data_IF_370074481662
#
_entry.id   IF_370074481662
#
_cell.length_a   1.000
_cell.length_b   1.000
_cell.length_c   1.000
_cell.angle_alpha   90.00
_cell.angle_beta   90.00
_cell.angle_gamma   90.00
#
_symmetry.space_group_name_H-M   'P 1'
#
loop_
_entity.id
_entity.type
_entity.pdbx_description
1 polymer ?
#
# COMPACT_ATOMS: atom_id res chain seq x y z
N UNK A 1 72.95 -46.09 -44.14
CA UNK A 1 71.53 -45.83 -43.58
C UNK A 1 71.45 -45.12 -42.74
N UNK A 2 70.86 -43.69 -43.12
CA UNK A 2 70.89 -42.57 -41.76
C UNK A 2 69.67 -42.46 -41.48
N UNK A 3 69.57 -42.79 -40.39
CA UNK A 3 68.09 -42.12 -39.80
C UNK A 3 68.22 -40.47 -39.00
N UNK A 4 67.46 -39.68 -39.84
CA UNK A 4 67.12 -38.75 -39.61
C UNK A 4 66.68 -38.66 -38.31
N UNK A 5 66.27 -38.23 -36.68
CA UNK A 5 65.59 -37.91 -35.94
C UNK A 5 65.45 -36.30 -36.11
N UNK A 6 64.22 -35.91 -36.25
CA UNK A 6 63.20 -34.87 -36.11
C UNK A 6 62.69 -34.51 -34.95
N UNK A 7 63.11 -33.40 -34.24
CA UNK A 7 63.04 -32.99 -32.93
C UNK A 7 61.92 -31.71 -33.13
N UNK A 8 60.70 -32.35 -32.78
CA UNK A 8 59.79 -31.55 -32.56
C UNK A 8 59.92 -30.30 -31.44
N UNK A 9 59.81 -28.95 -31.57
CA UNK A 9 60.04 -28.03 -30.38
C UNK A 9 58.82 -27.69 -30.01
N UNK A 10 57.96 -28.15 -28.65
CA UNK A 10 56.91 -27.51 -28.53
C UNK A 10 57.25 -26.08 -27.42
N UNK A 11 56.96 -25.00 -28.21
CA UNK A 11 56.21 -23.67 -27.44
C UNK A 11 55.67 -23.90 -26.80
N UNK A 12 55.97 -22.83 -25.31
CA UNK A 12 54.81 -22.88 -24.34
C UNK A 12 54.09 -22.05 -24.36
N UNK A 13 52.81 -21.73 -25.11
CA UNK A 13 51.72 -20.96 -24.73
C UNK A 13 51.70 -20.32 -22.96
N UNK A 14 52.17 -19.04 -23.06
CA UNK A 14 52.06 -18.49 -21.66
C UNK A 14 50.87 -17.74 -22.15
N UNK A 15 49.59 -18.35 -21.04
CA UNK A 15 48.15 -17.86 -21.05
C UNK A 15 49.02 -17.08 -19.79
N UNK A 16 48.65 -15.35 -20.19
CA UNK A 16 49.14 -13.86 -19.49
C UNK A 16 47.28 -13.98 -18.29
N UNK A 17 47.75 -12.87 -17.46
CA UNK A 17 46.99 -13.28 -16.54
C UNK A 17 45.42 -12.43 -17.06
N UNK A 18 44.25 -12.83 -17.27
CA UNK A 18 43.32 -11.79 -17.43
C UNK A 18 42.87 -11.05 -16.40
N UNK A 19 43.38 -9.77 -16.27
CA UNK A 19 42.80 -8.83 -15.71
C UNK A 19 41.77 -8.61 -15.57
N UNK A 20 40.26 -8.83 -14.29
CA UNK A 20 39.53 -8.94 -14.17
C UNK A 20 39.12 -7.14 -13.83
N UNK A 21 38.78 -6.76 -14.71
CA UNK A 21 38.68 -5.27 -14.98
C UNK A 21 37.44 -5.38 -13.62
N UNK A 22 37.88 -4.33 -12.73
CA UNK A 22 36.96 -3.92 -11.48
C UNK A 22 35.33 -3.23 -12.10
N UNK A 23 34.09 -4.67 -11.79
CA UNK A 23 32.90 -4.21 -11.77
C UNK A 23 32.54 -2.48 -11.50
N UNK A 24 32.14 -1.90 -11.81
CA UNK A 24 31.77 -0.82 -11.12
C UNK A 24 30.41 -0.96 -10.97
N UNK A 25 29.96 -1.21 -9.56
CA UNK A 25 28.56 -1.46 -9.07
C UNK A 25 27.83 -0.46 -9.66
N UNK A 26 27.04 -0.60 -10.34
CA UNK A 26 26.11 -0.18 -11.04
C UNK A 26 24.89 0.73 -10.03
N UNK A 27 24.66 2.12 -10.00
CA UNK A 27 24.13 2.77 -8.91
C UNK A 27 22.87 2.57 -9.15
N UNK A 28 22.53 2.12 -7.95
CA UNK A 28 21.15 1.55 -7.86
C UNK A 28 19.89 3.08 -8.65
N UNK A 29 19.12 2.53 -9.18
CA UNK A 29 17.70 3.56 -9.80
C UNK A 29 17.40 3.71 -8.19
N UNK A 30 16.98 4.97 -8.30
CA UNK A 30 16.46 6.34 -7.28
C UNK A 30 14.71 6.08 -7.57
N UNK A 31 14.08 5.15 -6.95
CA UNK A 31 12.55 4.84 -6.87
C UNK A 31 11.82 5.80 -5.79
N UNK A 32 10.36 6.88 -6.10
CA UNK A 32 10.06 7.45 -5.30
C UNK A 32 8.29 6.67 -5.20
N UNK A 33 8.50 6.16 -3.79
CA UNK A 33 7.15 5.59 -3.79
C UNK A 33 6.06 7.27 -2.89
N UNK A 34 4.95 7.10 -3.09
CA UNK A 34 4.14 8.35 -2.52
C UNK A 34 3.38 8.20 -1.06
N UNK A 35 3.06 6.68 -0.60
CA UNK A 35 2.98 6.43 0.70
C UNK A 35 3.63 4.80 0.92
N UNK A 36 3.79 4.50 2.30
CA UNK A 36 4.52 3.96 3.15
C UNK A 36 3.23 2.48 2.88
N UNK A 37 2.51 2.28 2.18
CA UNK A 37 1.91 0.77 1.72
C UNK A 37 2.33 0.88 0.44
N UNK A 38 2.29 2.16 -0.58
CA UNK A 38 3.76 1.46 -1.74
C UNK A 38 4.42 1.59 -1.58
N UNK A 39 5.60 1.94 -0.53
CA UNK A 39 6.66 1.82 -0.44
C UNK A 39 7.18 0.71 -0.38
N UNK A 40 6.46 -0.22 0.81
CA UNK A 40 6.59 -1.49 1.14
C UNK A 40 6.32 -2.69 0.16
N UNK A 41 5.41 -2.24 -0.71
CA UNK A 41 4.75 -2.83 -2.06
C UNK A 41 6.13 -3.34 -3.08
N UNK A 42 6.72 -1.86 -2.96
CA UNK A 42 8.01 -1.78 -3.98
C UNK A 42 8.99 -2.36 -3.52
N UNK A 43 9.22 -2.26 -2.37
CA UNK A 43 10.43 -2.92 -1.38
C UNK A 43 10.38 -4.52 -1.29
N UNK A 44 9.18 -5.20 -1.47
CA UNK A 44 9.03 -6.56 -1.58
C UNK A 44 9.31 -6.88 -3.48
N UNK A 45 8.96 -6.38 -3.72
CA UNK A 45 9.37 -6.65 -5.47
C UNK A 45 11.14 -6.31 -5.70
N UNK A 46 11.69 -5.01 -4.99
CA UNK A 46 12.99 -5.00 -5.44
C UNK A 46 13.61 -5.17 -4.88
N UNK A 47 13.67 -5.38 -3.57
CA UNK A 47 13.91 -5.66 -2.23
C UNK A 47 16.11 -4.56 -2.34
N UNK A 48 17.07 -4.83 -2.49
CA UNK A 48 17.86 -4.02 -2.70
C UNK A 48 18.74 -3.27 -3.97
N UNK A 49 17.53 -3.70 -4.72
CA UNK A 49 17.87 -3.30 -6.26
C UNK A 49 17.98 -1.63 -6.63
N UNK A 50 17.30 -1.17 -5.94
CA UNK A 50 16.90 0.14 -5.85
C UNK A 50 17.17 1.39 -4.55
N UNK A 51 17.27 2.87 -4.92
CA UNK A 51 17.52 3.49 -4.05
C UNK A 51 15.89 3.99 -3.81
N UNK A 52 15.13 3.73 -2.51
CA UNK A 52 13.98 4.04 -2.36
C UNK A 52 13.74 4.75 -1.31
N UNK A 53 12.59 6.23 -2.31
CA UNK A 53 12.25 7.04 -1.18
C UNK A 53 10.59 7.27 -0.97
N UNK A 54 10.34 7.10 0.56
CA UNK A 54 8.91 7.20 0.57
C UNK A 54 8.32 8.44 1.44
N UNK A 55 7.68 9.58 0.22
CA UNK A 55 7.15 10.83 0.85
C UNK A 55 6.48 10.80 1.67
N UNK A 56 5.32 9.98 1.89
CA UNK A 56 4.90 10.35 3.50
C UNK A 56 4.48 8.63 3.95
N UNK A 57 5.90 9.13 4.87
CA UNK A 57 6.00 8.09 6.14
C UNK A 57 4.67 7.22 6.32
N UNK A 58 5.28 6.34 7.82
CA UNK A 58 4.41 5.46 8.57
C UNK A 58 3.46 6.52 9.59
N UNK A 59 2.08 5.75 9.76
CA UNK A 59 1.82 7.25 10.79
C UNK A 59 1.47 8.20 10.13
N UNK A 60 1.32 8.73 8.98
CA UNK A 60 1.34 10.10 8.25
C UNK A 60 -0.06 9.88 7.57
N UNK A 61 -0.92 10.76 7.35
CA UNK A 61 -2.15 10.94 6.14
C UNK A 61 -1.12 11.41 5.12
N UNK A 62 -1.99 10.80 4.25
CA UNK A 62 -1.17 10.88 2.95
C UNK A 62 -2.38 12.24 2.15
N UNK A 63 -3.99 11.84 2.30
CA UNK A 63 -4.87 12.95 1.93
C UNK A 63 -4.17 14.66 2.53
N UNK A 64 -3.97 14.67 3.07
CA UNK A 64 -3.45 15.93 3.80
C UNK A 64 -2.05 16.40 3.95
N UNK A 65 -1.29 15.04 3.52
CA UNK A 65 0.08 15.83 2.95
C UNK A 65 0.40 16.88 2.22
N UNK A 66 1.20 17.55 2.49
CA UNK A 66 1.46 19.23 2.03
C UNK A 66 3.06 18.68 1.97
N UNK A 67 3.59 18.45 0.34
CA UNK A 67 4.60 18.11 -0.24
C UNK A 67 5.62 19.07 0.44
N UNK A 68 7.19 19.09 0.55
CA UNK A 68 8.08 19.97 0.75
C UNK A 68 9.18 20.25 -0.18
N UNK A 69 9.88 21.31 -0.42
CA UNK A 69 11.32 21.26 -1.24
C UNK A 69 12.09 20.31 -1.55
N UNK A 70 11.92 19.55 -0.01
CA UNK A 70 12.72 17.86 -0.46
C UNK A 70 12.35 16.86 -1.10
N UNK A 71 10.92 16.82 -1.36
CA UNK A 71 10.08 15.93 -2.28
C UNK A 71 10.23 16.29 -3.26
N UNK A 72 10.15 17.50 -4.04
CA UNK A 72 10.34 17.80 -5.06
C UNK A 72 11.45 17.46 -5.51
N UNK A 73 12.37 17.74 -5.04
CA UNK A 73 14.13 16.81 -5.44
C UNK A 73 14.01 15.61 -5.53
N UNK A 74 13.86 15.27 -5.14
CA UNK A 74 14.01 13.59 -4.58
C UNK A 74 12.86 13.37 -6.22
N UNK A 75 11.74 13.34 -6.41
CA UNK A 75 10.80 13.24 -7.62
C UNK A 75 11.79 13.94 -9.06
N UNK A 76 12.42 14.81 -8.49
CA UNK A 76 12.99 15.50 -9.83
C UNK A 76 14.33 14.26 -10.59
N UNK A 77 14.77 13.81 -9.52
CA UNK A 77 15.95 12.84 -9.60
C UNK A 77 15.29 11.17 -9.49
N UNK A 78 14.40 11.16 -9.42
CA UNK A 78 14.08 9.86 -9.70
C UNK A 78 13.82 9.35 -11.16
N UNK A 79 13.80 7.97 -11.29
CA UNK A 79 14.05 7.09 -12.52
C UNK A 79 12.57 6.32 -12.72
N UNK A 80 12.15 6.26 -11.36
CA UNK A 80 10.24 6.18 -11.28
C UNK A 80 9.89 6.60 -10.29
N UNK A 81 8.43 6.91 -10.15
CA UNK A 81 7.40 7.45 -9.35
C UNK A 81 6.13 6.86 -9.87
N UNK A 82 5.83 5.97 -8.29
CA UNK A 82 4.99 4.87 -7.68
C UNK A 82 3.91 5.84 -6.82
N UNK A 83 2.63 6.17 -7.79
CA UNK A 83 1.80 6.55 -7.15
C UNK A 83 0.40 5.90 -6.64
N UNK A 84 -1.36 6.14 -6.12
CA UNK A 84 -1.82 5.49 -6.06
C UNK A 84 -2.43 5.50 -6.92
N UNK A 85 -2.87 6.97 -7.89
CA UNK A 85 -3.73 7.58 -8.73
C UNK A 85 -5.13 7.32 -7.73
N UNK A 86 -6.26 7.65 -8.67
CA UNK A 86 -7.74 7.87 -8.20
C UNK A 86 -7.87 8.73 -7.11
N UNK A 87 -7.27 9.63 -7.83
CA UNK A 87 -7.23 11.35 -6.79
C UNK A 87 -7.01 10.83 -5.49
N UNK A 88 -6.32 9.48 -4.77
CA UNK A 88 -5.70 9.54 -3.32
C UNK A 88 -4.70 10.71 -3.50
N UNK A 89 -3.83 10.91 -3.71
CA UNK A 89 -2.79 12.09 -3.20
C UNK A 89 -3.04 13.27 -4.04
N UNK A 90 -4.56 14.02 -3.67
CA UNK A 90 -4.49 15.30 -4.46
C UNK A 90 -3.92 16.51 -3.81
N UNK A 91 -2.53 16.32 -3.77
CA UNK A 91 -1.37 17.35 -4.06
C UNK A 91 -0.75 16.87 -4.76
N UNK A 92 -0.10 15.78 -5.19
CA UNK A 92 0.65 15.64 -6.82
C UNK A 92 0.13 16.01 -7.62
N UNK A 93 -0.83 16.64 -8.28
CA UNK A 93 -0.32 17.87 -8.74
C UNK A 93 0.44 18.85 -9.02
N UNK A 94 0.26 19.18 -7.62
CA UNK A 94 1.47 20.61 -7.25
C UNK A 94 2.71 20.35 -7.06
N UNK A 95 3.19 18.67 -7.02
CA UNK A 95 4.39 18.43 -6.76
C UNK A 95 5.03 18.21 -7.86
N UNK A 96 4.01 17.41 -8.94
CA UNK A 96 4.75 17.73 -10.54
C UNK A 96 4.71 18.76 -10.79
N UNK A 97 4.30 19.96 -11.14
CA UNK A 97 4.57 21.30 -11.30
C UNK A 97 6.13 21.81 -10.73
N UNK A 98 5.62 21.58 -9.22
CA UNK A 98 7.85 21.86 -8.75
C UNK A 98 8.93 20.97 -9.00
N UNK A 99 8.42 19.77 -9.39
CA UNK A 99 9.20 18.64 -9.64
C UNK A 99 9.64 18.02 -11.13
N UNK A 100 9.98 18.45 -12.13
CA UNK A 100 9.72 18.81 -13.56
C UNK A 100 10.10 16.46 -13.73
N UNK A 101 9.57 15.97 -13.44
CA UNK A 101 9.93 14.14 -13.62
C UNK A 101 9.79 14.07 -14.78
N UNK A 102 10.90 13.24 -15.18
CA UNK A 102 11.39 12.66 -16.61
C UNK A 102 11.63 11.13 -16.43
N UNK A 103 10.93 10.68 -15.35
CA UNK A 103 11.23 8.97 -15.42
C UNK A 103 9.83 8.66 -15.70
N UNK A 104 9.93 6.96 -15.25
CA UNK A 104 8.55 5.98 -15.77
C UNK A 104 8.12 6.94 -14.21
N UNK A 105 6.50 7.34 -14.59
CA UNK A 105 5.29 6.98 -13.92
C UNK A 105 4.31 5.78 -13.74
N UNK A 106 4.47 5.50 -12.26
CA UNK A 106 3.83 3.77 -12.37
C UNK A 106 2.57 4.23 -11.38
N UNK A 107 1.62 4.64 -11.77
CA UNK A 107 0.17 4.77 -11.10
C UNK A 107 -0.17 3.11 -10.93
N UNK A 108 -0.14 2.63 -8.94
CA UNK A 108 -0.64 1.19 -8.82
C UNK A 108 -1.61 1.10 -9.29
N UNK A 109 -3.26 1.81 -9.58
CA UNK A 109 -4.36 1.44 -9.29
C UNK A 109 -4.84 1.50 -10.81
N UNK A 110 -3.78 1.26 -11.81
CA UNK A 110 -4.25 0.98 -13.56
C UNK A 110 -4.78 -0.04 -13.88
N UNK A 111 -6.25 -0.20 -14.06
CA UNK A 111 -6.60 -1.64 -14.61
C UNK A 111 -7.37 -2.40 -13.32
N UNK A 112 -7.39 -1.90 -11.97
CA UNK A 112 -8.02 -1.87 -11.43
C UNK A 112 -9.39 -1.87 -11.62
N UNK A 113 -10.64 -2.76 -11.24
CA UNK A 113 -11.75 -2.40 -11.04
C UNK A 113 -12.39 -1.75 -9.90
N UNK A 114 -12.95 -0.49 -10.11
CA UNK A 114 -12.96 0.21 -9.43
C UNK A 114 -14.43 0.45 -8.55
N UNK A 115 -14.73 0.92 -7.01
CA UNK A 115 -16.08 1.36 -6.36
C UNK A 115 -15.64 2.41 -6.68
N UNK A 116 -17.45 2.87 -6.99
CA UNK A 116 -17.94 4.22 -6.88
C UNK A 116 -18.17 4.46 -5.43
N UNK A 117 -18.52 5.65 -5.22
CA UNK A 117 -19.21 5.99 -4.07
C UNK A 117 -20.39 5.62 -3.84
N UNK A 118 -21.22 5.07 -3.08
CA UNK A 118 -22.59 4.77 -2.83
C UNK A 118 -23.15 6.35 -1.99
N UNK A 119 -24.41 6.74 -2.59
CA UNK A 119 -24.82 7.48 -2.15
C UNK A 119 -25.05 7.36 -0.54
N UNK A 120 -24.36 8.52 0.30
CA UNK A 120 -24.62 8.25 1.67
C UNK A 120 -25.92 9.40 2.10
N UNK A 121 -27.09 8.94 1.82
CA UNK A 121 -27.89 10.02 2.92
C UNK A 121 -27.23 10.92 4.07
N UNK A 122 -27.17 12.39 3.22
CA UNK A 122 -26.08 13.26 4.00
C UNK A 122 -25.43 13.91 3.84
N UNK A 123 -24.71 13.22 2.93
CA UNK A 123 -23.44 13.77 2.59
C UNK A 123 -23.41 14.00 1.01
N UNK A 124 -23.66 15.37 0.97
CA UNK A 124 -23.62 15.82 -0.52
C UNK A 124 -22.12 15.95 -1.52
N UNK A 125 -21.40 15.25 -1.08
CA UNK A 125 -19.85 15.09 -1.34
C UNK A 125 -19.56 13.86 -2.19
N UNK A 126 -20.22 12.26 -1.97
CA UNK A 126 -20.03 11.54 -2.27
C UNK A 126 -20.12 11.34 -4.04
N UNK A 127 -19.97 12.25 -4.75
CA UNK A 127 -19.55 11.94 -6.10
C UNK A 127 -17.62 11.78 -6.32
N UNK A 128 -17.06 10.25 -6.32
CA UNK A 128 -16.14 10.24 -6.63
C UNK A 128 -15.61 8.44 -6.46
N UNK A 129 -14.54 7.83 -7.38
CA UNK A 129 -14.05 6.82 -7.10
C UNK A 129 -12.99 6.41 -6.06
N UNK A 130 -13.83 5.52 -4.97
CA UNK A 130 -12.89 4.95 -3.76
C UNK A 130 -11.65 4.77 -4.33
N UNK A 131 -10.74 5.65 -3.72
CA UNK A 131 -9.20 5.05 -4.25
C UNK A 131 -8.32 3.89 -3.26
N UNK A 132 -9.21 3.52 -2.07
CA UNK A 132 -8.51 2.57 -1.34
C UNK A 132 -8.20 0.94 -1.60
N UNK A 133 -8.27 0.75 -3.01
CA UNK A 133 -8.18 -0.33 -3.67
C UNK A 133 -7.38 -1.49 -2.78
N UNK A 134 -6.18 -0.94 -2.17
CA UNK A 134 -5.29 -1.88 -1.74
C UNK A 134 -6.32 -2.61 -0.38
N UNK A 135 -7.41 -2.50 -0.16
CA UNK A 135 -8.03 -2.69 1.50
C UNK A 135 -8.75 -4.01 0.87
N UNK A 136 -8.49 -4.59 -0.42
CA UNK A 136 -8.94 -6.01 -1.14
C UNK A 136 -7.52 -6.15 -1.56
N UNK A 137 -7.16 -7.29 -0.96
CA UNK A 137 -5.84 -8.17 -1.25
C UNK A 137 -5.96 -8.48 -2.80
N UNK A 138 -6.89 -8.82 -3.39
CA UNK A 138 -6.91 -9.29 -4.78
C UNK A 138 -6.59 -8.19 -5.48
N UNK A 139 -7.00 -7.29 -5.49
CA UNK A 139 -6.70 -5.70 -5.93
C UNK A 139 -5.14 -5.36 -5.81
N UNK A 140 -4.70 -5.49 -4.62
CA UNK A 140 -3.19 -5.35 -3.98
C UNK A 140 -2.44 -6.26 -5.28
N UNK A 141 -3.10 -7.49 -5.88
CA UNK A 141 -1.89 -8.14 -6.25
C UNK A 141 -1.76 -7.90 -7.54
N UNK A 142 -2.96 -6.92 -8.68
CA UNK A 142 -2.69 -5.90 -9.43
C UNK A 142 -1.83 -4.67 -9.25
N UNK A 143 -1.91 -4.22 -8.17
CA UNK A 143 -0.61 -3.24 -7.74
C UNK A 143 0.92 -3.57 -7.80
N UNK A 144 0.78 -4.58 -7.31
CA UNK A 144 1.78 -5.67 -7.11
C UNK A 144 2.32 -5.99 -9.21
N UNK A 145 1.84 -5.78 -9.34
CA UNK A 145 2.23 -6.43 -11.28
C UNK A 145 2.39 -5.11 -11.73
N UNK A 146 1.55 -4.21 -11.52
CA UNK A 146 1.86 -2.56 -12.06
C UNK A 146 2.97 -2.31 -11.55
N UNK A 147 3.41 -2.27 -10.35
CA UNK A 147 5.05 -1.91 -10.22
C UNK A 147 5.80 -2.78 -10.29
N UNK A 148 5.82 -4.13 -10.78
CA UNK A 148 6.55 -5.10 -11.64
C UNK A 148 7.29 -4.44 -13.17
N UNK A 149 5.56 -4.15 -13.84
CA UNK A 149 5.99 -3.88 -15.19
C UNK A 149 6.84 -2.43 -15.45
N UNK A 150 6.29 -1.39 -14.37
CA UNK A 150 6.99 -0.19 -14.25
C UNK A 150 8.49 -0.13 -13.81
N UNK A 151 8.40 -0.96 -12.87
CA UNK A 151 9.90 -1.06 -12.41
C UNK A 151 10.86 -1.87 -13.54
N UNK A 152 10.15 -2.60 -14.15
CA UNK A 152 11.17 -3.53 -15.39
C UNK A 152 11.49 -2.58 -16.95
N UNK A 153 10.81 -1.52 -16.81
CA UNK A 153 10.25 -0.54 -17.39
C UNK A 153 11.59 0.65 -17.48
N UNK A 154 11.50 1.12 -16.18
CA UNK A 154 12.17 1.99 -15.28
C UNK A 154 13.97 1.63 -15.57
N UNK A 155 14.33 0.13 -15.54
CA UNK A 155 15.48 -0.55 -14.93
C UNK A 155 15.70 -1.56 -15.90
N UNK A 156 15.33 -1.56 -16.80
CA UNK A 156 15.80 -3.13 -17.87
C UNK A 156 17.03 -4.20 -17.01
N UNK A 157 17.46 -3.25 -16.75
CA UNK A 157 19.41 -4.51 -16.04
C UNK A 157 18.56 -5.58 -15.03
N UNK A 158 17.73 -5.21 -14.30
CA UNK A 158 17.06 -6.10 -12.99
C UNK A 158 15.63 -6.06 -13.64
N UNK A 159 15.15 -6.42 -14.58
CA UNK A 159 13.91 -6.56 -14.82
C UNK A 159 13.50 -8.14 -14.90
N UNK A 160 14.33 -9.23 -15.10
CA UNK A 160 13.91 -10.44 -14.41
C UNK A 160 14.06 -10.48 -13.04
N UNK A 161 14.52 -9.78 -12.04
CA UNK A 161 14.29 -9.71 -10.44
C UNK A 161 13.11 -9.38 -10.27
N UNK A 162 12.85 -8.50 -10.86
CA UNK A 162 11.18 -7.77 -10.53
C UNK A 162 10.34 -8.50 -10.76
N UNK A 163 10.30 -9.43 -11.56
CA UNK A 163 9.35 -10.28 -12.67
C UNK A 163 9.68 -11.49 -10.87
N UNK A 164 10.37 -12.06 -11.24
CA UNK A 164 10.83 -13.38 -9.98
C UNK A 164 10.44 -12.81 -8.56
N UNK A 165 10.81 -11.85 -7.98
CA UNK A 165 10.12 -11.12 -6.56
C UNK A 165 8.50 -11.09 -6.52
N UNK A 166 8.26 -10.57 -7.83
CA UNK A 166 6.49 -10.15 -8.24
C UNK A 166 6.24 -11.24 -8.01
N UNK A 167 6.24 -12.29 -8.69
CA UNK A 167 5.62 -13.56 -8.72
C UNK A 167 5.24 -14.32 -7.39
N UNK A 168 6.69 -14.25 -6.94
CA UNK A 168 7.23 -14.94 -5.17
C UNK A 168 5.57 -14.10 -4.50
N UNK A 169 5.54 -12.64 -4.56
CA UNK A 169 5.29 -11.71 -3.64
C UNK A 169 3.71 -12.19 -3.78
N UNK A 170 3.20 -12.20 -5.45
CA UNK A 170 1.69 -12.14 -5.80
C UNK A 170 1.71 -13.87 -5.19
N UNK A 171 2.14 -14.71 -5.06
CA UNK A 171 1.72 -16.05 -3.98
C UNK A 171 1.41 -16.12 -2.92
N UNK A 172 2.48 -15.24 -1.87
CA UNK A 172 2.35 -15.07 -0.38
C UNK A 172 0.78 -14.01 -0.14
N UNK A 173 0.59 -13.13 -1.17
CA UNK A 173 -0.30 -12.47 -1.63
C UNK A 173 -2.14 -13.05 -1.56
N UNK A 174 -1.75 -14.23 -2.33
CA UNK A 174 -2.78 -15.56 -3.05
C UNK A 174 -2.89 -16.07 -1.47
N UNK A 175 -2.11 -15.78 -0.49
CA UNK A 175 -2.39 -16.73 0.57
C UNK A 175 -2.79 -15.91 1.39
N UNK A 176 -2.42 -15.01 1.82
CA UNK A 176 -3.15 -13.65 2.84
C UNK A 176 -4.63 -13.69 2.35
N UNK A 177 -5.14 -13.40 1.24
CA UNK A 177 -6.38 -13.73 0.63
C UNK A 177 -7.10 -14.58 1.13
N UNK A 178 -6.71 -15.77 1.19
CA UNK A 178 -7.42 -17.09 1.56
C UNK A 178 -7.36 -16.88 2.74
N UNK A 179 -6.22 -16.35 3.40
CA UNK A 179 -6.55 -16.20 4.86
C UNK A 179 -7.36 -15.37 5.84
N UNK A 180 -7.88 -14.34 5.04
CA UNK A 180 -8.27 -13.01 5.76
C UNK A 180 -9.97 -14.28 5.29
N UNK A 181 -9.98 -14.48 4.12
CA UNK A 181 -11.62 -14.69 3.82
C UNK A 181 -11.90 -15.89 5.44
N UNK A 182 -10.84 -16.55 5.13
CA UNK A 182 -11.16 -17.96 6.17
C UNK A 182 -11.58 -17.16 8.19
N UNK A 183 -10.47 -16.10 8.60
CA UNK A 183 -10.68 -15.24 9.68
C UNK A 183 -11.99 -14.61 9.72
N UNK A 184 -12.68 -14.25 8.65
CA UNK A 184 -14.04 -13.39 8.19
C UNK A 184 -15.07 -14.46 8.72
N UNK A 185 -14.57 -15.38 7.91
CA UNK A 185 -15.97 -16.23 8.25
C UNK A 185 -16.09 -17.09 9.06
N UNK A 186 -15.16 -16.40 10.03
CA UNK A 186 -15.55 -17.58 12.04
C UNK A 186 -16.72 -16.12 12.38
N UNK A 187 -16.87 -15.24 11.68
CA UNK A 187 -18.29 -14.02 12.44
C UNK A 187 -19.06 -14.38 11.51
N UNK A 188 -20.46 -14.69 12.60
CA UNK A 188 -21.37 -15.04 11.82
C UNK A 188 -21.63 -13.34 10.96
N UNK A 189 -22.65 -13.91 9.33
CA UNK A 189 -23.00 -12.68 8.31
C UNK A 189 -23.51 -11.87 9.47
N UNK A 190 -24.51 -11.80 10.37
CA UNK A 190 -25.36 -10.47 10.92
C UNK A 190 -24.51 -9.77 11.99
N UNK A 191 -22.98 -10.11 12.68
CA UNK A 191 -22.58 -9.22 12.94
C UNK A 191 -20.94 -8.76 12.32
N UNK A 192 -21.23 -9.11 11.25
CA UNK A 192 -20.34 -8.30 10.54
C UNK A 192 -20.39 -7.21 10.41
N UNK A 193 -20.35 -6.10 11.19
CA UNK A 193 -20.75 -4.64 11.21
C UNK A 193 -19.38 -4.25 12.19
N UNK A 194 -18.96 -2.89 11.59
CA UNK A 194 -17.79 -2.11 12.10
C UNK A 194 -17.45 -0.50 12.01
N UNK A 195 -17.79 0.35 12.83
CA UNK A 195 -17.02 1.80 12.86
C UNK A 195 -15.78 2.06 12.69
N UNK A 196 -15.28 3.03 11.25
CA UNK A 196 -14.17 2.71 11.20
C UNK A 196 -14.29 4.74 11.52
N UNK A 197 -13.27 5.23 11.18
CA UNK A 197 -12.65 6.95 11.50
C UNK A 197 -12.79 7.71 9.87
N UNK A 198 -12.91 7.36 8.53
CA UNK A 198 -13.32 7.67 7.57
C UNK A 198 -13.66 6.08 6.84
N UNK A 199 -14.01 6.53 5.73
CA UNK A 199 -14.37 6.13 4.30
C UNK A 199 -13.97 4.93 3.83
N UNK A 200 -12.28 4.26 4.04
CA UNK A 200 -11.38 3.58 3.67
C UNK A 200 -11.49 2.18 3.41
N UNK A 201 -12.79 1.49 4.05
CA UNK A 201 -12.88 0.16 3.87
C UNK A 201 -13.94 -0.28 2.65
N UNK A 202 -14.47 0.61 1.61
CA UNK A 202 -15.13 0.13 0.74
C UNK A 202 -14.82 -1.59 0.18
N UNK A 203 -13.51 -1.29 -0.26
CA UNK A 203 -13.12 -2.61 -1.44
C UNK A 203 -13.09 -3.94 -0.65
N UNK A 204 -12.54 -3.86 1.48
CA UNK A 204 -12.50 -4.66 1.82
C UNK A 204 -14.17 -5.23 2.41
N UNK A 205 -15.02 -4.12 2.37
CA UNK A 205 -16.44 -4.53 2.46
C UNK A 205 -16.91 -5.45 1.33
N UNK A 206 -17.13 -5.40 0.06
CA UNK A 206 -16.84 -5.74 -1.17
C UNK A 206 -16.39 -7.33 -1.17
N UNK A 207 -15.35 -7.28 -0.89
CA UNK A 207 -14.00 -8.56 -0.92
C UNK A 207 -14.92 -9.59 -0.36
N UNK A 208 -14.91 -8.97 1.44
CA UNK A 208 -14.94 -9.47 2.19
C UNK A 208 -16.03 -10.41 3.12
N UNK A 209 -17.35 -9.25 2.47
CA UNK A 209 -18.73 -9.59 3.26
C UNK A 209 -18.70 -8.38 4.77
N UNK A 210 -17.93 -7.56 4.86
CA UNK A 210 -18.25 -6.72 5.96
C UNK A 210 -18.60 -5.31 5.20
N UNK A 211 -20.08 -4.96 6.84
CA UNK A 211 -20.76 -3.43 6.18
C UNK A 211 -19.68 -2.54 7.13
N UNK A 212 -19.23 -1.90 6.96
CA UNK A 212 -18.54 -0.31 7.39
C UNK A 212 -19.26 1.10 7.39
N UNK A 213 -18.77 1.09 8.44
CA UNK A 213 -19.67 3.07 8.90
C UNK A 213 -18.83 3.70 9.30
N UNK A 214 -18.76 5.17 8.53
CA UNK A 214 -17.67 5.92 9.30
C UNK A 214 -18.45 7.66 9.47
N UNK A 215 -17.72 8.49 9.92
CA UNK A 215 -18.63 9.46 10.25
C UNK A 215 -17.93 10.58 9.04
N UNK A 216 -16.80 10.42 8.64
CA UNK A 216 -16.48 11.14 7.10
C UNK A 216 -16.56 10.03 6.04
N UNK A 217 -16.39 10.87 4.97
CA UNK A 217 -16.42 10.07 3.63
C UNK A 217 -14.88 9.90 3.58
N UNK A 218 -14.66 9.71 2.15
CA UNK A 218 -13.38 8.93 1.24
C UNK A 218 -11.75 9.58 1.82
N UNK A 219 -12.12 10.88 2.06
CA UNK A 219 -10.73 11.84 2.18
C UNK A 219 -11.00 12.09 3.92
N UNK A 220 -10.10 12.76 4.60
CA UNK A 220 -9.96 13.57 5.81
C UNK A 220 -9.42 14.63 5.99
N UNK A 221 -9.80 15.23 4.64
CA UNK A 221 -10.04 16.66 4.61
C UNK A 221 -10.86 17.36 5.10
N UNK A 222 -11.94 17.20 5.27
CA UNK A 222 -13.50 17.62 5.77
C UNK A 222 -13.77 17.00 7.01
N UNK A 223 -14.28 17.59 7.96
CA UNK A 223 -15.19 17.54 9.50
C UNK A 223 -16.43 16.65 9.23
N UNK A 224 -16.77 15.75 9.87
CA UNK A 224 -18.60 15.69 9.52
C UNK A 224 -19.19 16.50 10.22
N UNK A 225 -20.45 16.58 9.79
CA UNK A 225 -21.59 17.45 10.18
C UNK A 225 -21.72 17.18 11.72
N UNK A 226 -22.12 17.61 12.65
CA UNK A 226 -23.05 17.24 13.87
C UNK A 226 -24.13 16.63 13.58
N UNK A 227 -25.14 16.64 12.64
CA UNK A 227 -26.24 16.08 12.19
C UNK A 227 -25.65 14.79 12.03
N UNK A 228 -25.00 14.30 11.03
CA UNK A 228 -23.61 12.94 10.66
C UNK A 228 -23.56 12.13 12.15
N UNK A 229 -22.46 12.58 12.82
CA UNK A 229 -22.23 12.30 13.60
C UNK A 229 -23.43 11.50 14.94
N UNK A 230 -24.53 12.74 15.05
CA UNK A 230 -25.87 12.23 15.81
C UNK A 230 -26.90 11.30 15.26
N UNK A 231 -26.51 10.83 13.83
CA UNK A 231 -27.20 9.81 12.80
C UNK A 231 -26.11 8.39 13.26
N UNK A 232 -25.15 8.63 13.31
CA UNK A 232 -24.36 7.04 13.39
C UNK A 232 -24.28 6.89 14.61
N UNK A 233 -23.84 7.71 15.84
CA UNK A 233 -24.52 7.64 16.95
C UNK A 233 -25.47 7.00 17.65
N UNK A 234 -26.63 7.23 16.63
CA UNK A 234 -28.14 6.64 16.87
C UNK A 234 -28.28 5.31 16.25
N UNK A 235 -27.51 4.90 15.22
CA UNK A 235 -27.36 4.00 14.25
C UNK A 235 -26.99 2.61 15.24
N UNK A 236 -25.72 2.97 16.02
CA UNK A 236 -24.37 2.08 16.31
C UNK A 236 -25.26 1.48 17.85
N UNK A 237 -26.11 2.75 18.58
CA UNK A 237 -27.23 2.18 19.09
C UNK A 237 -28.14 0.94 19.41
N UNK A 238 -28.84 1.47 18.01
CA UNK A 238 -29.82 0.86 17.46
C UNK A 238 -29.30 -0.95 17.10
N UNK A 239 -28.51 -0.67 16.52
CA UNK A 239 -27.64 -1.94 15.60
C UNK A 239 -26.84 -2.55 16.41
N UNK A 240 -27.16 -2.06 17.86
CA UNK A 240 -25.91 -2.66 18.67
C UNK A 240 -24.69 -2.82 18.47
N UNK A 241 -23.75 -2.11 17.83
CA UNK A 241 -22.66 -2.48 17.27
C UNK A 241 -21.63 -2.29 18.24
N UNK A 242 -20.87 -3.54 18.65
CA UNK A 242 -19.92 -2.76 19.55
C UNK A 242 -18.38 -2.51 18.69
N UNK A 243 -18.23 -3.41 17.52
CA UNK A 243 -16.84 -2.96 16.78
C UNK A 243 -16.47 -1.68 16.15
N UNK A 244 -15.52 -0.38 17.03
CA UNK A 244 -15.66 0.36 16.54
C UNK A 244 -13.84 1.07 16.60
N UNK A 245 -12.80 1.34 16.02
CA UNK A 245 -12.15 1.60 15.62
C UNK A 245 -11.48 2.48 15.01
N UNK A 246 -10.54 3.48 15.97
CA UNK A 246 -9.45 4.29 15.61
C UNK A 246 -8.60 3.86 14.49
N UNK A 247 -8.35 4.80 13.12
CA UNK A 247 -7.58 4.81 12.20
C UNK A 247 -6.01 5.35 12.95
N UNK A 248 -4.89 4.96 12.14
CA UNK A 248 -3.68 5.25 12.68
C UNK A 248 -2.96 6.66 12.60
N UNK A 249 -3.74 7.19 11.66
CA UNK A 249 -3.68 8.74 10.78
C UNK A 249 -4.39 9.36 11.32
N UNK A 250 -5.58 9.14 12.05
CA UNK A 250 -6.69 10.37 12.49
C UNK A 250 -6.45 10.34 13.65
N UNK A 251 -7.36 11.37 14.04
CA UNK A 251 -7.43 12.34 15.67
C UNK A 251 -8.54 11.12 16.48
N UNK A 252 -7.96 10.36 17.23
CA UNK A 252 -9.33 9.44 18.07
C UNK A 252 -10.51 10.09 18.40
N UNK A 253 -10.81 11.74 18.80
CA UNK A 253 -11.12 11.88 19.75
C UNK A 253 -12.75 12.07 18.83
N UNK A 254 -13.38 11.68 17.73
CA UNK A 254 -14.85 11.93 17.26
C UNK A 254 -15.17 10.36 17.49
N UNK A 255 -14.53 9.29 17.03
CA UNK A 255 -14.53 7.83 17.43
C UNK A 255 -14.50 7.30 18.72
N UNK A 256 -13.86 8.26 19.85
CA UNK A 256 -13.97 8.14 21.05
C UNK A 256 -14.67 8.63 21.39
N UNK A 257 -15.64 9.73 21.43
CA UNK A 257 -17.00 10.65 21.24
C UNK A 257 -18.31 9.47 20.84
N UNK A 258 -18.63 8.66 19.89
CA UNK A 258 -19.18 7.68 19.49
C UNK A 258 -19.42 6.88 20.32
N UNK A 259 -17.99 6.24 20.54
CA UNK A 259 -18.00 5.22 21.90
C UNK A 259 -18.79 5.62 23.43
N UNK A 260 -18.48 6.72 23.32
CA UNK A 260 -18.78 6.90 25.05
C UNK A 260 -20.13 7.38 24.74
N UNK A 261 -20.69 8.17 23.67
CA UNK A 261 -22.63 8.57 23.55
C UNK A 261 -23.47 6.95 23.24
N UNK A 262 -22.74 6.07 21.86
CA UNK A 262 -23.11 5.10 22.01
C UNK A 262 -23.12 3.94 23.28
N UNK A 263 -22.41 3.70 23.80
CA UNK A 263 -22.36 2.54 24.96
C UNK A 263 -21.58 1.36 24.42
N UNK A 264 -20.89 1.74 23.07
CA UNK A 264 -19.68 1.00 22.65
C UNK A 264 -18.19 0.92 23.08
N UNK A 265 -17.36 0.09 22.72
CA UNK A 265 -15.61 -0.10 22.78
C UNK A 265 -15.15 0.09 22.06
N UNK A 266 -14.03 1.31 22.04
CA UNK A 266 -12.82 1.33 21.03
C UNK A 266 -12.31 0.04 20.99
N UNK A 267 -12.18 -0.45 20.01
CA UNK A 267 -11.02 -1.95 19.28
C UNK A 267 -10.01 -1.45 19.52
N UNK A 268 -8.48 -1.85 19.08
CA UNK A 268 -6.75 -2.13 18.52
C UNK A 268 -7.24 -1.13 17.18
N UNK A 269 -5.73 0.15 17.35
CA UNK A 269 -6.18 0.74 16.36
C UNK A 269 -5.79 -0.24 14.95
N UNK A 270 -6.44 0.87 13.58
CA UNK A 270 -6.74 -0.22 12.58
C UNK A 270 -5.11 1.01 11.55
N UNK A 271 -5.07 0.55 10.49
CA UNK A 271 -4.29 1.01 9.38
C UNK A 271 -4.75 0.98 7.94
N UNK A 272 -5.05 2.01 7.90
CA UNK A 272 -5.85 1.89 6.79
C UNK A 272 -5.21 2.56 5.19
N UNK A 273 -4.59 3.90 5.58
CA UNK A 273 -3.54 4.54 4.42
C UNK A 273 -2.21 4.64 5.04
N UNK A 274 -1.82 4.36 6.11
CA UNK A 274 -0.66 4.52 6.51
C UNK A 274 -0.07 2.63 7.56
N UNK A 275 0.99 2.55 6.82
CA UNK A 275 1.80 1.08 7.69
C UNK A 275 2.42 1.96 9.13
N UNK A 276 2.41 0.90 10.28
CA UNK A 276 3.04 1.40 11.30
C UNK A 276 4.96 1.92 11.30
N UNK A 277 5.37 2.91 12.01
CA UNK A 277 6.68 2.78 12.44
C UNK A 277 7.12 0.50 12.21
N UNK A 278 8.52 1.01 11.70
CA UNK A 278 9.19 -0.47 11.67
C UNK A 278 9.28 -1.65 12.79
N UNK A 279 9.21 -1.07 14.36
CA UNK A 279 8.63 -1.55 15.01
C UNK A 279 7.39 -1.45 15.62
N UNK A 280 6.23 -1.49 15.18
CA UNK A 280 5.36 -1.26 15.05
C UNK A 280 4.30 -2.61 14.29
N UNK A 281 3.07 -3.12 14.91
CA UNK A 281 2.26 -4.47 14.52
C UNK A 281 2.15 -4.12 12.57
N UNK A 282 2.00 -3.31 12.59
CA UNK A 282 1.51 -2.72 10.73
C UNK A 282 2.98 -2.83 9.74
N UNK A 283 3.92 -2.89 9.85
CA UNK A 283 5.03 -2.17 9.35
C UNK A 283 5.34 -2.71 7.88
N UNK A 284 4.62 -3.67 7.80
CA UNK A 284 4.33 -4.11 6.25
C UNK A 284 2.68 -4.19 5.57
N UNK A 285 2.33 -4.15 4.59
CA UNK A 285 1.03 -4.33 3.99
C UNK A 285 0.89 -6.18 4.53
N UNK A 286 1.21 -7.31 4.50
CA UNK A 286 0.88 -7.97 5.02
C UNK A 286 0.94 -7.95 6.49
N UNK A 287 1.20 -7.74 7.24
CA UNK A 287 1.33 -7.48 8.37
C UNK A 287 0.16 -6.52 9.18
N UNK A 288 0.16 -5.14 8.07
CA UNK A 288 -1.06 -4.24 8.38
C UNK A 288 -2.60 -5.00 8.35
N UNK A 289 -2.41 -5.77 7.03
CA UNK A 289 -3.66 -6.56 6.63
C UNK A 289 -3.98 -7.70 8.18
N UNK A 290 -3.10 -8.21 8.41
CA UNK A 290 -3.34 -9.76 9.94
C UNK A 290 -3.83 -8.73 10.50
N UNK A 291 -3.51 -7.45 11.05
CA UNK A 291 -3.69 -7.08 12.57
C UNK A 291 -4.73 -6.51 12.05
N UNK A 292 -4.65 -5.63 10.94
CA UNK A 292 -6.60 -5.12 11.25
C UNK A 292 -7.32 -6.34 10.99
N UNK A 293 -7.47 -7.45 10.65
CA UNK A 293 -8.64 -8.54 10.49
C UNK A 293 -8.43 -8.93 11.94
N UNK A 294 -7.34 -9.52 12.11
CA UNK A 294 -7.03 -9.71 13.86
C UNK A 294 -8.07 -9.06 14.70
N UNK A 295 -8.07 -7.67 14.64
CA UNK A 295 -8.84 -6.72 15.60
C UNK A 295 -10.32 -6.58 15.23
N UNK A 296 -10.75 -6.67 13.52
CA UNK A 296 -12.03 -6.38 13.39
C UNK A 296 -12.64 -8.12 13.68
N UNK A 297 -12.04 -8.91 13.68
CA UNK A 297 -12.84 -10.33 13.95
C UNK A 297 -12.92 -10.05 15.60
N UNK A 298 -11.98 -9.79 16.45
CA UNK A 298 -12.13 -9.44 17.49
C UNK A 298 -13.36 -9.01 17.99
N UNK A 299 -13.10 -7.82 17.56
CA UNK A 299 -14.74 -6.67 17.54
C UNK A 299 -15.93 -7.32 17.13
N UNK A 300 -16.17 -7.56 15.85
CA UNK A 300 -17.33 -7.99 14.91
C UNK A 300 -18.10 -9.05 15.95
N UNK A 301 -16.94 -9.90 16.49
CA UNK A 301 -17.59 -10.93 17.88
C UNK A 301 -18.24 -10.68 18.80
N UNK A 302 -18.73 -9.51 19.24
CA UNK A 302 -18.97 -8.91 19.91
C UNK A 302 -20.09 -8.00 19.79
N UNK A 303 -20.30 -7.70 18.61
CA UNK A 303 -21.98 -7.20 18.32
C UNK A 303 -22.77 -8.22 18.49
#
# INVERSE_FOLDING_TARGET
>A
MLRRHLLMAAAPFAVGPVSALPAFAQARPKVVATFSILGDLVSQVSADRIELTVLVGADIDAHTYQPKPVDARAVAGAQAMVSNGLGFEGWIDRLAKAAPFKGQAIVASTGVATLQAAPTPGHSHAHGTDSHCWQDVGRARRYVANIVDGLALADAANANHYRERGQLYDQRLAELDRWVKAEIAKVPAGQRRAITSHDAFGYFASAYGVQFQSPRGFTTDSEPSAKDVAALIRLVREQKIKALFVENMTNPGLVEQIARESGAVVGPRLYSDALSAPNGPAATYEAMMRHNVTALVAGMLKN
#
